data_IF_455133738846
#
_entry.id   IF_455133738846
#
_cell.length_a   1.000
_cell.length_b   1.000
_cell.length_c   1.000
_cell.angle_alpha   90.00
_cell.angle_beta   90.00
_cell.angle_gamma   90.00
#
_symmetry.space_group_name_H-M   'P 1'
#
loop_
_entity.id
_entity.type
_entity.pdbx_description
1 polymer ?
#
# COMPACT_ATOMS: atom_id res chain seq x y z
N UNK A 1 -2.58 -0.38 -15.23
CA UNK A 1 -3.93 -1.30 -15.23
C UNK A 1 -4.24 -2.17 -13.76
N UNK A 2 -5.79 -2.47 -13.74
CA UNK A 2 -5.67 -3.39 -12.61
C UNK A 2 -4.94 -4.54 -12.51
N UNK A 3 -4.89 -4.90 -11.29
CA UNK A 3 -3.94 -6.44 -11.09
C UNK A 3 -4.59 -7.58 -11.69
N UNK A 4 -4.24 -8.68 -11.88
CA UNK A 4 -5.31 -9.72 -12.43
C UNK A 4 -6.34 -10.53 -11.50
N UNK A 5 -5.14 -10.58 -10.28
CA UNK A 5 -6.11 -10.83 -9.19
C UNK A 5 -6.02 -9.33 -8.22
N UNK A 6 -7.21 -9.47 -7.78
CA UNK A 6 -7.93 -8.39 -6.17
C UNK A 6 -6.31 -8.85 -5.50
N UNK A 7 -6.13 -7.24 -4.95
CA UNK A 7 -4.94 -7.09 -3.45
C UNK A 7 -5.81 -7.81 -2.99
N UNK A 8 -4.97 -8.10 -2.02
CA UNK A 8 -5.86 -8.35 -0.43
C UNK A 8 -5.55 -7.82 0.58
N UNK A 9 -6.05 -7.43 2.34
CA UNK A 9 -5.18 -6.90 3.03
C UNK A 9 -6.37 -7.35 3.86
N UNK A 10 -5.56 -8.62 4.51
CA UNK A 10 -6.15 -9.59 6.21
C UNK A 10 -5.82 -9.10 7.35
N UNK A 11 -6.85 -9.45 8.18
CA UNK A 11 -6.94 -8.84 9.70
C UNK A 11 -6.86 -10.34 10.60
N UNK A 12 -5.35 -10.12 10.74
CA UNK A 12 -5.68 -11.27 11.63
C UNK A 12 -4.45 -11.09 12.84
N UNK A 13 -4.85 -11.84 14.20
CA UNK A 13 -4.26 -11.08 15.62
C UNK A 13 -4.04 -10.12 15.59
N UNK A 14 -5.73 -8.93 15.49
CA UNK A 14 -5.48 -7.60 15.25
C UNK A 14 -5.13 -6.77 15.01
N UNK A 15 -4.35 -7.12 14.11
CA UNK A 15 -3.68 -6.49 13.30
C UNK A 15 -3.52 -6.43 11.38
N UNK A 16 -3.92 -5.30 10.99
CA UNK A 16 -3.76 -5.39 9.05
C UNK A 16 -2.69 -6.22 8.94
N UNK A 17 -2.79 -6.92 7.30
CA UNK A 17 -1.44 -7.67 6.57
C UNK A 17 -1.51 -7.46 5.26
N UNK A 18 -0.81 -6.71 4.74
CA UNK A 18 0.43 -6.12 4.95
C UNK A 18 -0.35 -4.64 5.45
N UNK A 19 0.95 -4.21 6.12
CA UNK A 19 0.81 -2.84 6.71
C UNK A 19 0.77 -1.50 5.68
N UNK A 20 1.60 -1.80 4.71
CA UNK A 20 1.40 -1.16 3.87
C UNK A 20 1.29 -2.03 2.50
N UNK A 21 -0.17 -1.37 1.78
CA UNK A 21 -0.42 -2.63 0.24
C UNK A 21 -0.67 -1.10 -0.88
N UNK A 22 0.69 -0.81 -1.66
CA UNK A 22 0.75 -0.57 -2.95
C UNK A 22 -0.55 -1.17 -3.89
N UNK A 23 -1.04 -0.46 -4.42
CA UNK A 23 -1.94 -0.70 -5.44
C UNK A 23 -2.20 0.25 -6.77
N UNK A 24 -2.47 -0.48 -7.73
CA UNK A 24 -2.82 0.87 -9.20
C UNK A 24 -4.44 1.52 -9.07
N UNK A 25 -4.25 2.88 -9.26
CA UNK A 25 -5.33 3.43 -9.63
C UNK A 25 -6.43 2.68 -9.69
N UNK A 26 -8.13 2.64 -9.30
CA UNK A 26 -8.79 2.02 -9.98
C UNK A 26 -8.72 0.69 -9.32
N UNK A 27 -7.93 -0.15 -8.60
CA UNK A 27 -7.89 -1.50 -8.48
C UNK A 27 -9.29 -1.52 -6.95
N UNK A 28 -9.96 -2.55 -6.82
CA UNK A 28 -10.61 -3.32 -5.63
C UNK A 28 -9.67 -4.15 -4.63
N UNK A 29 -9.67 -4.02 -3.05
CA UNK A 29 -9.17 -4.45 -1.91
C UNK A 29 -9.88 -5.05 -1.51
N UNK A 30 -9.34 -6.70 -1.26
CA UNK A 30 -10.46 -7.52 -0.42
C UNK A 30 -9.67 -7.31 0.69
N UNK A 31 -10.38 -7.01 1.54
CA UNK A 31 -10.36 -6.83 3.07
C UNK A 31 -11.03 -8.19 3.78
N UNK A 32 -10.08 -8.99 4.10
CA UNK A 32 -10.89 -10.24 4.90
C UNK A 32 -10.28 -10.35 6.35
N UNK A 33 -11.66 -10.99 7.09
CA UNK A 33 -11.69 -10.61 8.21
C UNK A 33 -11.28 -12.50 9.14
N UNK A 34 -9.41 -12.60 9.48
CA UNK A 34 -9.09 -13.87 9.64
C UNK A 34 -9.53 -14.07 11.10
N UNK A 35 -9.84 -13.63 11.75
CA UNK A 35 -9.85 -13.10 13.33
C UNK A 35 -11.03 -13.73 13.61
N UNK A 36 -11.18 -14.79 14.96
CA UNK A 36 -12.67 -15.03 15.67
C UNK A 36 -13.77 -14.12 16.40
N UNK A 37 -13.31 -12.64 15.70
CA UNK A 37 -13.97 -11.59 16.29
C UNK A 37 -14.29 -10.69 15.17
N UNK A 38 -15.72 -9.74 15.54
CA UNK A 38 -15.62 -8.98 14.71
C UNK A 38 -14.51 -7.90 14.06
N UNK A 39 -14.24 -7.21 12.78
CA UNK A 39 -13.52 -6.57 13.00
C UNK A 39 -14.66 -5.28 11.37
N UNK A 40 -14.19 -4.40 11.56
CA UNK A 40 -14.34 -3.02 10.33
C UNK A 40 -13.43 -2.56 9.77
N UNK A 41 -13.56 -1.88 8.44
CA UNK A 41 -12.25 -1.67 7.86
C UNK A 41 -12.70 0.00 7.92
N UNK A 42 -12.10 1.32 8.21
CA UNK A 42 -12.86 2.25 7.55
C UNK A 42 -11.98 3.29 7.15
N UNK A 43 -11.83 4.36 6.52
CA UNK A 43 -10.98 5.46 6.30
C UNK A 43 -11.71 6.69 6.26
N UNK A 44 -10.93 7.61 6.74
CA UNK A 44 -11.15 9.14 6.88
C UNK A 44 -10.71 9.81 6.06
N UNK A 45 -9.83 9.51 5.26
CA UNK A 45 -8.58 9.97 4.39
C UNK A 45 -9.55 10.78 3.29
N UNK A 46 -9.56 11.78 2.73
CA UNK A 46 -9.63 12.77 1.35
C UNK A 46 -9.67 11.65 -0.03
N UNK A 47 -8.81 11.18 0.11
CA UNK A 47 -8.81 10.62 -1.45
C UNK A 47 -9.75 9.26 -1.16
N UNK A 48 -10.14 8.60 -0.42
CA UNK A 48 -11.05 8.07 0.09
C UNK A 48 -11.86 7.74 1.38
N UNK A 49 -12.81 7.93 1.62
CA UNK A 49 -13.66 7.98 2.78
C UNK A 49 -14.85 6.79 2.79
N UNK A 50 -14.37 5.89 3.77
CA UNK A 50 -15.43 4.75 3.26
C UNK A 50 -15.51 4.06 4.99
N UNK A 51 -16.45 2.83 5.34
CA UNK A 51 -16.82 2.10 6.10
C UNK A 51 -17.16 1.19 5.58
N UNK A 52 -16.69 -0.10 5.93
CA UNK A 52 -17.26 -1.27 5.41
C UNK A 52 -18.31 -2.29 6.35
N UNK A 53 -18.54 -1.50 7.45
CA UNK A 53 -19.22 -1.77 8.60
C UNK A 53 -18.47 -3.09 9.37
N UNK A 54 -19.06 -4.08 10.46
CA UNK A 54 -18.18 -4.44 11.24
C UNK A 54 -18.73 -6.20 10.49
N UNK A 55 -17.89 -6.34 10.38
CA UNK A 55 -17.81 -8.40 9.70
C UNK A 55 -16.84 -9.63 10.47
N UNK A 56 -18.34 -10.44 10.53
CA UNK A 56 -17.58 -11.50 11.36
C UNK A 56 -16.37 -12.22 10.48
N UNK A 57 -16.49 -13.61 11.64
CA UNK A 57 -14.52 -14.13 11.08
C UNK A 57 -15.33 -14.44 9.61
N UNK A 58 -14.40 -14.65 8.57
CA UNK A 58 -14.47 -15.27 7.65
C UNK A 58 -14.73 -14.59 6.40
N UNK A 59 -15.31 -13.66 7.04
CA UNK A 59 -15.75 -12.37 5.68
C UNK A 59 -15.20 -11.77 4.76
N UNK A 60 -15.16 -11.68 3.63
CA UNK A 60 -14.43 -10.66 2.78
C UNK A 60 -15.50 -9.36 2.32
N UNK A 61 -14.53 -8.39 1.99
CA UNK A 61 -15.68 -7.51 1.47
C UNK A 61 -14.72 -6.35 0.75
N UNK A 62 -14.93 -6.04 -0.69
CA UNK A 62 -14.29 -4.88 -1.53
C UNK A 62 -14.79 -4.22 -1.37
N UNK A 63 -13.30 -3.23 -1.69
CA UNK A 63 -13.60 -1.46 -1.45
C UNK A 63 -12.47 -1.29 -3.19
N UNK A 64 -13.28 0.06 -4.01
CA UNK A 64 -12.88 0.09 -5.16
C UNK A 64 -12.12 1.33 -4.91
N UNK A 65 -10.99 1.88 -5.10
CA UNK A 65 -10.18 2.78 -4.94
C UNK A 65 -9.87 3.24 -6.26
N UNK A 66 -10.80 4.30 -6.60
CA UNK A 66 -10.61 5.08 -8.19
C UNK A 66 -9.75 6.40 -8.33
N UNK A 67 -9.45 6.67 -6.76
CA UNK A 67 -8.44 7.97 -6.64
C UNK A 67 -7.33 7.55 -6.22
N UNK A 68 -5.71 8.00 -7.16
CA UNK A 68 -4.52 8.10 -6.08
C UNK A 68 -3.95 8.66 -4.60
N UNK A 69 -3.56 8.09 -3.98
CA UNK A 69 -3.45 8.94 -2.76
C UNK A 69 -2.78 7.69 -2.25
N UNK A 70 -2.75 8.64 -0.25
CA UNK A 70 -2.56 7.79 0.64
C UNK A 70 -3.94 7.48 1.32
N UNK A 71 -4.27 6.59 1.88
CA UNK A 71 -5.23 6.09 2.28
C UNK A 71 -5.17 5.02 3.52
N UNK A 72 -5.34 6.07 4.27
CA UNK A 72 -5.19 5.48 6.11
C UNK A 72 -6.42 4.39 6.30
N UNK A 73 -6.20 3.40 7.03
CA UNK A 73 -7.47 2.44 7.22
C UNK A 73 -7.36 1.58 8.40
N UNK A 74 -8.46 1.80 9.45
CA UNK A 74 -8.63 1.50 10.46
C UNK A 74 -9.86 0.64 11.09
N UNK A 75 -9.26 -0.15 11.90
CA UNK A 75 -10.78 -0.93 12.95
C UNK A 75 -11.05 0.07 14.21
N UNK A 76 -12.46 0.45 14.25
CA UNK A 76 -13.25 1.02 15.57
C UNK A 76 -13.23 0.23 16.25
N UNK A 77 -13.06 -1.33 16.82
CA UNK A 77 -13.32 -1.94 17.67
C UNK A 77 -11.68 -2.05 18.20
N UNK A 78 -10.66 -1.99 17.70
CA UNK A 78 -9.25 -2.07 17.92
C UNK A 78 -8.62 -0.71 17.87
N UNK A 79 -8.19 0.21 18.13
CA UNK A 79 -7.94 1.22 17.85
C UNK A 79 -6.34 1.03 17.35
N UNK A 80 -5.77 0.56 17.97
CA UNK A 80 -4.19 0.11 17.28
C UNK A 80 -4.26 -0.49 15.68
N UNK A 81 -4.72 -0.99 15.67
CA UNK A 81 -5.20 -1.79 14.16
C UNK A 81 -5.44 -0.17 13.11
N UNK A 82 -3.99 -0.60 12.24
CA UNK A 82 -4.05 0.48 11.09
C UNK A 82 -3.06 0.39 10.16
N UNK A 83 -3.44 0.46 8.77
CA UNK A 83 -2.21 0.60 8.05
C UNK A 83 -2.62 1.40 6.77
N UNK A 84 -2.23 1.44 5.56
CA UNK A 84 -1.73 2.29 4.50
C UNK A 84 -2.41 1.79 3.13
N UNK A 85 -3.45 1.57 2.62
CA UNK A 85 -3.43 1.66 0.99
C UNK A 85 -2.99 2.60 0.10
N UNK A 86 -1.71 2.53 -0.07
CA UNK A 86 -1.23 3.49 -0.97
C UNK A 86 -1.65 3.06 -2.60
N UNK A 87 -2.43 3.96 -3.12
CA UNK A 87 -3.09 4.04 -4.60
C UNK A 87 -1.86 5.03 -5.45
N UNK A 88 -1.39 4.03 -6.42
CA UNK A 88 -0.71 4.64 -7.04
C UNK A 88 -0.97 4.86 -8.27
N UNK A 89 -0.78 5.84 -9.12
CA UNK A 89 -1.13 6.27 -10.98
C UNK A 89 0.16 6.01 -11.72
N UNK A 90 1.02 5.09 -11.18
CA UNK A 90 2.11 5.03 -11.88
C UNK A 90 1.95 3.00 -12.30
N UNK A 91 2.67 2.29 -13.28
CA UNK A 91 3.06 1.32 -12.80
C UNK A 91 4.51 0.58 -12.44
N UNK A 92 5.06 1.91 -12.00
CA UNK A 92 6.41 1.32 -11.43
C UNK A 92 6.62 1.99 -10.35
N UNK A 93 6.51 0.65 -9.45
CA UNK A 93 6.72 0.36 -7.83
C UNK A 93 6.98 -0.55 -7.81
N UNK A 94 7.33 -0.97 -6.58
CA UNK A 94 7.98 -2.10 -5.92
C UNK A 94 8.09 -1.87 -4.69
N UNK A 95 8.59 -3.24 -3.61
CA UNK A 95 8.55 -3.46 -1.94
C UNK A 95 9.64 -3.49 -1.82
N UNK A 96 11.10 -3.19 -0.81
CA UNK A 96 11.58 -4.16 -0.45
C UNK A 96 11.02 -5.40 0.14
N UNK A 97 11.90 -6.50 0.48
CA UNK A 97 11.99 -7.51 1.24
C UNK A 97 12.39 -7.08 2.37
N UNK A 98 12.28 -8.43 2.90
CA UNK A 98 12.80 -7.98 5.06
C UNK A 98 14.30 -7.61 5.01
N UNK A 99 15.08 -7.72 4.24
CA UNK A 99 16.47 -6.92 4.15
C UNK A 99 16.21 -5.69 3.64
N UNK A 100 15.61 -5.27 3.38
CA UNK A 100 15.50 -3.82 2.68
C UNK A 100 16.01 -3.60 1.33
N UNK A 101 16.12 -4.89 0.82
CA UNK A 101 16.51 -5.10 -1.16
C UNK A 101 15.41 -4.65 -1.66
N UNK A 102 15.53 -3.57 -2.62
CA UNK A 102 13.96 -3.39 -3.53
C UNK A 102 14.95 -3.54 -5.04
N UNK A 103 14.30 -3.97 -6.07
CA UNK A 103 14.70 -3.56 -7.19
C UNK A 103 13.19 -3.24 -8.24
N UNK A 104 13.54 -2.47 -9.45
CA UNK A 104 12.63 -1.68 -9.94
C UNK A 104 13.19 -2.19 -11.65
N UNK A 105 12.59 -2.76 -12.23
CA UNK A 105 12.93 -3.42 -13.64
C UNK A 105 11.74 -2.30 -14.76
N UNK A 106 12.87 -2.52 -15.83
CA UNK A 106 11.89 -2.21 -17.33
C UNK A 106 11.33 -0.78 -17.32
N UNK A 107 12.27 0.32 -16.39
CA UNK A 107 12.01 1.54 -16.72
C UNK A 107 12.76 2.06 -17.72
N UNK A 108 11.70 2.93 -18.82
CA UNK A 108 12.32 3.55 -20.01
C UNK A 108 13.61 4.42 -19.74
N UNK A 109 14.28 4.61 -20.84
CA UNK A 109 15.58 5.58 -20.49
C UNK A 109 14.39 7.15 -20.13
N UNK A 110 15.08 7.76 -19.00
CA UNK A 110 14.17 9.34 -19.46
C UNK A 110 15.22 9.31 -17.61
N UNK A 111 14.38 10.44 -16.89
CA UNK A 111 14.74 11.07 -15.87
C UNK A 111 13.58 10.66 -15.06
N UNK A 112 13.65 10.26 -13.87
CA UNK A 112 12.65 10.52 -12.91
C UNK A 112 13.00 10.75 -11.55
N UNK A 113 11.94 11.06 -10.54
CA UNK A 113 12.06 11.15 -9.48
C UNK A 113 11.20 10.31 -9.04
N UNK A 114 12.19 9.01 -7.90
CA UNK A 114 11.98 7.91 -6.96
C UNK A 114 11.50 8.39 -5.75
N UNK A 115 10.39 8.30 -5.22
CA UNK A 115 10.24 8.03 -4.23
C UNK A 115 9.94 7.00 -2.99
N UNK A 116 10.37 7.06 -2.02
CA UNK A 116 10.25 6.28 -0.50
C UNK A 116 8.71 6.35 -0.16
N UNK A 117 8.39 5.56 0.46
CA UNK A 117 7.51 5.96 1.21
C UNK A 117 7.27 5.20 2.60
N UNK A 118 7.35 5.16 3.33
CA UNK A 118 6.99 4.81 5.02
C UNK A 118 6.27 4.90 5.61
N UNK A 119 5.29 4.60 6.52
CA UNK A 119 4.46 4.76 7.29
C UNK A 119 4.65 5.46 8.56
N UNK A 120 5.82 5.79 8.98
CA UNK A 120 6.62 6.10 9.99
C UNK A 120 7.56 7.56 10.23
N UNK A 121 7.50 7.60 8.73
CA UNK A 121 8.92 8.29 8.18
C UNK A 121 8.43 9.72 7.50
N UNK A 122 8.43 11.06 7.03
CA UNK A 122 8.65 11.60 5.72
C UNK A 122 9.25 11.04 5.04
N UNK A 123 8.18 11.18 3.53
CA UNK A 123 8.59 10.67 2.37
C UNK A 123 10.08 11.17 1.84
N UNK A 124 11.23 10.03 0.99
CA UNK A 124 11.94 10.49 1.15
C UNK A 124 11.92 10.93 -0.82
N UNK A 125 12.72 11.64 -1.68
CA UNK A 125 12.68 11.64 -3.16
C UNK A 125 13.93 11.54 -3.36
N UNK A 126 14.35 11.05 -4.55
CA UNK A 126 16.16 10.89 -5.38
C UNK A 126 15.03 11.03 -6.68
N UNK A 127 15.86 12.21 -7.40
CA UNK A 127 16.06 12.38 -8.70
C UNK A 127 17.27 11.22 -9.55
N UNK A 128 17.00 10.84 -10.51
CA UNK A 128 17.78 9.39 -10.66
C UNK A 128 17.35 9.35 -12.94
N UNK A 129 18.43 9.22 -13.59
CA UNK A 129 18.53 8.93 -14.26
C UNK A 129 18.57 7.53 -15.18
N UNK A 130 17.66 6.94 -16.10
CA UNK A 130 17.93 6.18 -16.42
C UNK A 130 18.30 5.37 -17.40
N UNK A 131 19.54 4.81 -17.95
CA UNK A 131 19.72 4.30 -19.30
C UNK A 131 20.03 3.07 -19.58
N UNK A 132 19.92 2.63 -20.57
CA UNK A 132 19.92 1.45 -21.13
C UNK A 132 21.30 0.78 -20.40
N UNK A 133 21.04 -0.86 -20.13
CA UNK A 133 22.45 -1.42 -19.47
C UNK A 133 23.12 -1.01 -18.76
N UNK A 134 22.59 0.49 -17.88
CA UNK A 134 23.28 0.60 -16.84
C UNK A 134 22.68 0.96 -15.49
N UNK A 135 22.71 -0.09 -14.75
CA UNK A 135 21.75 0.15 -13.04
C UNK A 135 22.33 1.17 -12.55
N UNK A 136 21.35 1.54 -12.05
CA UNK A 136 21.24 2.73 -11.53
C UNK A 136 21.41 2.33 -9.73
N UNK A 137 22.23 2.26 -8.87
CA UNK A 137 22.15 1.54 -7.32
C UNK A 137 22.14 2.90 -6.38
N UNK A 138 21.06 2.08 -5.62
CA UNK A 138 21.06 3.44 -4.71
C UNK A 138 21.16 3.05 -2.77
N UNK A 139 20.80 4.01 -2.05
CA UNK A 139 20.67 3.72 -1.10
C UNK A 139 20.07 4.13 0.31
N UNK A 140 18.98 4.07 0.99
CA UNK A 140 18.50 5.10 0.93
C UNK A 140 18.21 4.80 2.83
N UNK A 141 18.44 5.88 3.86
CA UNK A 141 18.11 5.48 5.52
C UNK A 141 17.19 6.73 5.68
N UNK A 142 16.11 5.89 6.23
CA UNK A 142 15.09 6.54 6.72
C UNK A 142 15.28 7.12 7.52
N UNK A 143 15.43 8.37 8.57
CA UNK A 143 16.31 8.60 9.96
C UNK A 143 14.72 9.45 10.43
N UNK A 144 15.22 9.32 12.06
CA UNK A 144 14.09 10.04 12.63
C UNK A 144 14.40 11.35 12.55
#
# INVERSE_FOLDING_TARGET
SPLSKPPRMEQQDAQFQPRVLPIPVGSRVLFVNQDPFYHNVFSLSPAQKFDVGRRPAGEEVGQLFPEPGRVSVFCDIHPQMNATVLVLDTPYYTQPDSTGYFLLQDLPTGDYVLRFFHPRHEAAERQIRVEDGTPVVLQIDFTR
#
